data_IF_291344326308
#
_entry.id   IF_291344326308
#
_cell.length_a   1.000
_cell.length_b   1.000
_cell.length_c   1.000
_cell.angle_alpha   90.00
_cell.angle_beta   90.00
_cell.angle_gamma   90.00
#
_symmetry.space_group_name_H-M   'P 1'
#
loop_
_entity.id
_entity.type
_entity.pdbx_description
1 polymer ?
#
# COMPACT_ATOMS: atom_id res chain seq x y z
N UNK A 1 30.69 -17.83 26.74
CA UNK A 1 28.77 -17.07 26.43
C UNK A 1 29.21 -16.21 25.00
N UNK A 2 28.17 -15.89 23.84
CA UNK A 2 27.46 -14.97 23.71
C UNK A 2 26.24 -14.60 24.29
N UNK A 3 26.08 -13.20 24.31
CA UNK A 3 24.75 -12.71 24.57
C UNK A 3 24.91 -12.12 23.25
N UNK A 4 23.59 -12.18 22.69
CA UNK A 4 22.79 -11.86 21.41
C UNK A 4 21.93 -10.30 21.09
N UNK A 5 21.81 -9.42 21.02
CA UNK A 5 21.02 -8.18 21.25
C UNK A 5 20.84 -7.81 19.57
N UNK A 6 19.08 -7.88 19.61
CA UNK A 6 18.92 -7.28 18.26
C UNK A 6 18.68 -5.79 18.31
N UNK A 7 18.34 -5.18 17.38
CA UNK A 7 17.91 -3.06 17.40
C UNK A 7 16.28 -3.65 17.81
N UNK A 8 15.66 -4.37 17.31
CA UNK A 8 14.44 -4.70 17.40
C UNK A 8 13.78 -6.02 17.93
N UNK A 9 12.60 -6.08 18.50
CA UNK A 9 12.25 -7.06 18.68
C UNK A 9 11.23 -7.79 17.62
N UNK A 10 11.20 -8.46 16.54
CA UNK A 10 11.05 -8.54 15.24
C UNK A 10 9.85 -9.78 14.97
N UNK A 11 9.78 -10.55 15.97
CA UNK A 11 8.42 -11.93 16.30
C UNK A 11 8.12 -11.44 17.82
N UNK A 12 6.74 -10.90 17.85
CA UNK A 12 6.32 -10.51 18.97
C UNK A 12 5.47 -11.73 19.33
N UNK A 13 5.01 -12.07 18.57
CA UNK A 13 4.47 -13.57 19.11
C UNK A 13 4.77 -14.23 19.73
N UNK A 14 6.20 -15.00 19.69
CA UNK A 14 7.21 -15.51 20.29
C UNK A 14 7.82 -15.36 21.46
N UNK A 15 8.01 -13.62 21.76
CA UNK A 15 8.66 -12.31 21.82
C UNK A 15 10.22 -12.74 21.21
N UNK A 16 11.05 -13.32 20.40
CA UNK A 16 12.00 -13.12 19.87
C UNK A 16 12.28 -11.40 19.10
N UNK A 17 13.71 -11.51 19.11
CA UNK A 17 15.11 -11.90 20.14
C UNK A 17 14.40 -11.49 21.01
N UNK A 18 14.87 -11.85 22.45
CA UNK A 18 14.42 -12.06 24.24
C UNK A 18 15.51 -10.23 24.18
N UNK A 19 16.29 -10.22 23.85
CA UNK A 19 17.13 -9.32 24.36
C UNK A 19 17.20 -8.02 22.93
N UNK A 20 16.44 -6.64 23.13
CA UNK A 20 16.40 -5.78 21.84
C UNK A 20 16.76 -4.43 22.59
N UNK A 21 17.25 -3.61 22.18
CA UNK A 21 17.54 -2.20 22.12
C UNK A 21 16.37 -1.44 22.29
N UNK A 22 15.15 -1.66 21.37
CA UNK A 22 14.37 -0.33 21.09
C UNK A 22 13.07 -1.48 21.25
N UNK A 23 11.84 -1.17 21.47
CA UNK A 23 10.34 -1.93 21.88
C UNK A 23 10.09 -2.05 20.00
N UNK A 24 8.97 -2.39 19.62
CA UNK A 24 8.55 -2.52 18.42
C UNK A 24 7.37 -0.93 18.75
N UNK A 25 7.51 0.03 17.65
CA UNK A 25 6.47 1.20 18.11
C UNK A 25 5.13 0.92 17.45
N UNK A 26 4.27 1.92 18.68
CA UNK A 26 3.19 1.35 18.36
C UNK A 26 1.99 3.00 18.09
N UNK A 27 1.39 3.29 17.26
CA UNK A 27 0.62 4.40 17.21
C UNK A 27 -0.66 4.14 17.94
N UNK A 28 -0.82 5.16 18.52
CA UNK A 28 -2.28 4.89 19.85
C UNK A 28 -3.39 5.24 18.62
N UNK A 29 -3.46 6.34 18.11
CA UNK A 29 -4.44 6.95 17.26
C UNK A 29 -4.41 6.57 15.44
N UNK A 30 -4.37 5.58 15.25
CA UNK A 30 -4.09 5.60 13.69
C UNK A 30 -5.37 5.20 13.06
N UNK A 31 -5.36 5.82 11.73
CA UNK A 31 -6.82 6.15 11.04
C UNK A 31 -7.88 5.13 11.09
N UNK A 32 -7.25 3.98 10.84
CA UNK A 32 -8.64 2.85 11.12
C UNK A 32 -9.46 2.92 12.45
N UNK A 33 -8.50 3.67 13.58
CA UNK A 33 -8.71 3.64 14.73
C UNK A 33 -10.65 4.53 14.73
N UNK A 34 -9.58 5.78 14.09
CA UNK A 34 -10.62 7.13 14.24
C UNK A 34 -12.33 6.48 13.55
N UNK A 35 -12.07 5.53 12.12
CA UNK A 35 -12.99 4.91 11.63
C UNK A 35 -13.87 4.20 12.23
N UNK A 36 -13.30 3.68 13.49
CA UNK A 36 -14.17 2.62 14.73
C UNK A 36 -14.50 3.41 15.60
N UNK A 37 -14.00 4.39 15.93
CA UNK A 37 -14.61 5.30 16.87
C UNK A 37 -15.84 6.10 16.06
N UNK A 38 -16.01 6.71 15.31
CA UNK A 38 -17.69 7.04 14.43
C UNK A 38 -18.01 5.89 13.64
N UNK A 39 -18.39 4.54 13.90
CA UNK A 39 -18.61 3.35 13.71
C UNK A 39 -19.05 3.43 11.86
N UNK A 40 -17.74 3.61 10.84
CA UNK A 40 -17.74 3.88 9.83
C UNK A 40 -17.05 2.24 9.67
N UNK A 41 -18.25 1.60 9.04
CA UNK A 41 -17.58 0.23 8.17
C UNK A 41 -16.31 0.64 7.51
N UNK A 42 -15.46 -0.03 7.65
CA UNK A 42 -14.47 -0.29 6.52
C UNK A 42 -14.31 -1.80 5.94
N UNK A 43 -13.12 -1.79 5.25
CA UNK A 43 -12.50 -2.80 4.23
C UNK A 43 -10.89 -2.83 3.82
N UNK A 44 -10.06 -3.82 3.85
CA UNK A 44 -8.91 -3.84 3.53
C UNK A 44 -8.78 -4.86 2.98
N UNK A 45 -8.35 -4.39 1.48
CA UNK A 45 -7.94 -5.75 0.66
C UNK A 45 -6.64 -5.80 0.04
N UNK A 46 -6.27 -6.95 -0.46
CA UNK A 46 -5.29 -6.57 -0.77
C UNK A 46 -4.71 -8.49 -0.90
N UNK A 47 -3.60 -8.53 -1.75
CA UNK A 47 -2.80 -9.86 -1.59
C UNK A 47 -1.83 -10.05 -0.78
N UNK A 48 -1.55 -11.61 -0.54
CA UNK A 48 -0.28 -12.08 0.41
C UNK A 48 0.41 -11.11 0.81
N UNK A 49 1.02 -10.67 0.05
CA UNK A 49 2.64 -9.60 0.14
C UNK A 49 2.45 -8.65 0.88
N UNK A 50 1.62 -8.02 1.12
CA UNK A 50 1.38 -6.26 1.09
C UNK A 50 -0.09 -6.30 2.58
N UNK A 51 -0.74 -8.08 2.97
CA UNK A 51 -1.69 -8.37 3.45
C UNK A 51 -1.19 -6.88 4.99
N UNK A 52 0.32 -7.03 5.45
CA UNK A 52 0.65 -6.65 6.82
C UNK A 52 0.39 -4.87 6.65
N UNK A 53 0.92 -4.69 5.45
CA UNK A 53 0.50 -3.31 5.27
C UNK A 53 -0.82 -2.54 5.39
N UNK A 54 -1.64 -3.13 4.38
CA UNK A 54 -3.12 -2.72 5.16
C UNK A 54 -3.36 -2.84 6.01
N UNK A 55 -3.35 -4.20 7.13
CA UNK A 55 -3.74 -4.46 8.04
C UNK A 55 -2.97 -3.98 9.72
N UNK A 56 -1.94 -4.71 9.82
CA UNK A 56 -0.80 -4.58 11.09
C UNK A 56 -0.32 -2.99 11.17
N UNK A 57 0.65 -2.50 10.39
CA UNK A 57 1.30 -1.69 9.98
C UNK A 57 0.38 -0.25 9.86
N UNK A 58 -0.86 0.00 9.17
CA UNK A 58 -2.11 0.78 8.93
C UNK A 58 -2.58 0.75 10.25
N UNK A 59 -3.02 -0.20 11.07
CA UNK A 59 -3.58 -0.17 12.08
C UNK A 59 -2.32 0.09 13.55
N UNK A 60 -1.32 0.86 13.17
CA UNK A 60 -0.55 1.45 14.22
C UNK A 60 0.24 -0.07 15.35
N UNK A 61 0.18 -1.07 14.44
CA UNK A 61 1.11 -2.65 15.32
C UNK A 61 -0.22 -3.53 15.68
N UNK A 62 -1.07 -3.18 15.50
CA UNK A 62 -2.12 -4.31 16.08
C UNK A 62 -2.79 -5.14 14.63
N UNK A 63 -2.24 -6.12 14.89
CA UNK A 63 -2.94 -7.50 14.21
C UNK A 63 -4.14 -7.56 13.73
N UNK A 64 -4.84 -7.69 14.89
CA UNK A 64 -6.49 -7.78 14.81
C UNK A 64 -7.18 -6.63 14.29
N UNK A 65 -8.31 -6.86 13.64
CA UNK A 65 -9.02 -5.74 13.90
C UNK A 65 -9.71 -5.49 15.14
N UNK A 66 -9.13 -3.98 15.20
CA UNK A 66 -9.93 -2.81 16.46
C UNK A 66 -10.98 -3.26 16.42
N UNK A 67 -12.08 -3.65 16.15
CA UNK A 67 -13.65 -4.26 15.90
C UNK A 67 -13.62 -5.10 14.90
N UNK A 68 -13.74 -6.36 14.72
CA UNK A 68 -14.71 -7.07 14.10
C UNK A 68 -15.63 -6.82 13.60
N UNK A 69 -16.61 -6.01 14.05
CA UNK A 69 -18.02 -5.54 13.59
C UNK A 69 -17.74 -4.38 12.20
N UNK A 70 -16.46 -3.69 12.41
CA UNK A 70 -16.03 -2.22 11.65
C UNK A 70 -15.41 -3.03 10.48
N UNK A 71 -14.04 -3.74 10.83
CA UNK A 71 -13.28 -3.61 10.00
C UNK A 71 -13.19 -5.22 9.71
N UNK A 72 -13.13 -5.14 8.20
CA UNK A 72 -12.95 -6.42 7.11
C UNK A 72 -11.86 -6.79 6.27
N UNK A 73 -11.07 -7.76 6.88
CA UNK A 73 -9.89 -8.03 6.46
C UNK A 73 -9.82 -8.95 5.30
N UNK A 74 -9.84 -8.66 4.14
CA UNK A 74 -9.59 -9.39 2.70
C UNK A 74 -8.83 -9.69 2.09
N UNK A 75 -7.99 -11.24 2.41
CA UNK A 75 -6.86 -11.57 1.44
C UNK A 75 -7.38 -12.34 0.32
N UNK A 76 -6.37 -12.24 -0.39
CA UNK A 76 -6.41 -12.73 -1.95
C UNK A 76 -5.04 -13.07 -2.26
N UNK A 77 -5.23 -14.75 -1.58
CA UNK A 77 -3.99 -15.22 -1.75
C UNK A 77 -3.09 -15.10 -3.17
N UNK A 78 -1.98 -15.19 -2.75
CA UNK A 78 -0.78 -14.52 -4.15
C UNK A 78 -0.45 -15.83 -4.81
N UNK A 79 -0.33 -15.69 -6.15
CA UNK A 79 0.48 -16.88 -6.92
C UNK A 79 2.15 -17.50 -6.18
N UNK A 80 1.97 -18.86 -6.40
CA UNK A 80 3.03 -19.41 -5.87
C UNK A 80 4.37 -19.36 -7.22
N UNK A 81 5.05 -18.17 -7.35
CA UNK A 81 5.57 -18.13 -8.11
C UNK A 81 7.42 -18.00 -7.93
N UNK A 82 7.96 -18.75 -8.10
CA UNK A 82 9.41 -18.47 -8.18
C UNK A 82 10.16 -17.05 -8.27
N UNK A 83 9.08 -16.15 -8.84
CA UNK A 83 10.07 -14.57 -9.24
C UNK A 83 8.24 -14.12 -9.51
N UNK A 84 8.22 -13.11 -9.23
CA UNK A 84 7.01 -12.28 -9.59
C UNK A 84 7.09 -11.69 -11.09
N UNK A 85 8.58 -11.83 -12.03
CA UNK A 85 8.54 -11.35 -13.04
C UNK A 85 7.67 -12.63 -14.27
N UNK A 86 7.79 -13.30 -13.49
CA UNK A 86 7.19 -14.47 -14.00
C UNK A 86 5.35 -14.26 -14.18
N UNK A 87 4.98 -13.63 -13.72
CA UNK A 87 3.49 -13.30 -12.92
C UNK A 87 3.28 -11.76 -12.66
N UNK A 88 3.38 -10.85 -13.86
CA UNK A 88 3.54 -9.30 -13.53
C UNK A 88 2.33 -9.19 -13.01
N UNK A 89 1.37 -9.33 -13.45
CA UNK A 89 0.02 -8.82 -13.33
C UNK A 89 -0.35 -9.21 -11.99
N UNK A 90 0.12 -10.05 -11.51
CA UNK A 90 -0.33 -10.78 -10.11
C UNK A 90 -1.74 -11.00 -9.99
N UNK A 91 -2.31 -10.46 -8.54
CA UNK A 91 -3.56 -10.01 -8.04
C UNK A 91 -4.54 -9.01 -8.35
N UNK A 92 -4.07 -8.02 -9.60
CA UNK A 92 -4.79 -6.89 -9.81
C UNK A 92 -6.24 -6.95 -10.27
N UNK A 93 -6.25 -7.93 -11.29
CA UNK A 93 -7.66 -8.22 -11.69
C UNK A 93 -8.33 -8.80 -11.00
N UNK A 94 -8.49 -9.69 -10.19
CA UNK A 94 -9.09 -9.69 -8.98
C UNK A 94 -9.50 -8.95 -7.82
N UNK A 95 -8.25 -7.95 -7.45
CA UNK A 95 -8.46 -6.86 -6.30
C UNK A 95 -9.21 -6.13 -6.78
N UNK A 96 -9.21 -5.69 -8.52
CA UNK A 96 -10.17 -4.82 -8.86
C UNK A 96 -11.36 -4.79 -8.83
N UNK A 97 -12.05 -6.10 -9.31
CA UNK A 97 -13.54 -6.69 -9.16
C UNK A 97 -13.41 -6.84 -7.55
N UNK A 98 -13.09 -7.18 -6.73
CA UNK A 98 -13.30 -7.28 -5.28
C UNK A 98 -13.83 -5.98 -4.66
N UNK A 99 -12.90 -5.00 -4.84
CA UNK A 99 -12.95 -3.39 -4.62
C UNK A 99 -14.13 -3.26 -5.26
N UNK A 100 -14.30 -3.38 -6.19
CA UNK A 100 -15.83 -2.83 -7.10
C UNK A 100 -17.06 -3.50 -6.31
N UNK A 101 -17.35 -4.60 -6.27
CA UNK A 101 -18.55 -5.41 -5.38
C UNK A 101 -18.61 -4.91 -4.57
N UNK A 102 -17.10 -4.82 -3.38
CA UNK A 102 -17.11 -3.82 -2.26
C UNK A 102 -18.22 -2.11 -2.29
N UNK A 103 -17.74 -1.30 -3.04
CA UNK A 103 -17.92 0.06 -3.70
C UNK A 103 -19.39 -0.42 -3.86
N UNK A 104 -19.81 -1.15 -4.60
CA UNK A 104 -21.54 -1.46 -5.39
C UNK A 104 -22.18 -1.95 -4.17
N UNK A 105 -21.56 -2.38 -3.10
CA UNK A 105 -22.50 -3.03 -1.83
C UNK A 105 -23.27 -2.02 -0.95
N UNK A 106 -22.50 -0.26 -0.68
CA UNK A 106 -22.92 0.10 0.03
C UNK A 106 -22.72 -0.13 1.65
N UNK A 107 -21.62 -1.31 1.51
CA UNK A 107 -22.07 -1.62 2.91
C UNK A 107 -20.78 -0.58 3.33
N UNK A 108 -19.54 -0.38 2.84
CA UNK A 108 -18.79 0.01 3.41
C UNK A 108 -18.79 1.95 3.30
N UNK A 109 -18.30 2.67 4.50
CA UNK A 109 -17.74 4.09 4.18
C UNK A 109 -16.47 4.13 4.04
N UNK A 110 -15.77 3.83 4.09
CA UNK A 110 -14.00 3.73 3.86
C UNK A 110 -13.70 1.98 3.41
N UNK A 111 -12.84 2.25 2.21
CA UNK A 111 -11.92 1.24 1.92
C UNK A 111 -10.39 1.25 1.42
N UNK A 112 -9.43 0.66 2.16
CA UNK A 112 -8.34 0.46 1.96
C UNK A 112 -7.72 -0.39 1.08
N UNK A 113 -7.33 -0.04 -0.31
CA UNK A 113 -6.81 -1.72 -1.06
C UNK A 113 -5.35 -1.16 -1.37
N UNK A 114 -4.25 -2.01 -1.48
CA UNK A 114 -3.26 -2.23 -2.18
C UNK A 114 -2.87 -2.89 -3.31
N UNK A 115 -2.41 -2.54 -4.56
CA UNK A 115 -1.51 -3.45 -5.43
C UNK A 115 -0.49 -3.80 -5.24
N UNK A 116 0.22 -4.74 -5.00
CA UNK A 116 1.57 -5.36 -4.64
C UNK A 116 2.60 -5.07 -5.99
N UNK A 117 1.28 -4.31 -6.94
CA UNK A 117 2.33 -5.24 -8.78
C UNK A 117 4.14 -4.46 -8.69
N UNK A 118 3.86 -2.88 -8.68
CA UNK A 118 4.75 -2.05 -9.08
C UNK A 118 6.19 -2.13 -7.95
N UNK A 119 5.43 -2.61 -6.76
CA UNK A 119 7.09 -3.18 -5.78
C UNK A 119 7.97 -4.24 -5.92
N UNK A 120 6.44 -5.40 -5.96
CA UNK A 120 7.25 -6.46 -6.27
C UNK A 120 7.45 -7.34 -6.58
N UNK A 121 7.41 -6.28 -8.68
CA UNK A 121 7.70 -7.19 -9.51
C UNK A 121 9.03 -5.84 -9.87
N UNK A 122 9.17 -4.66 -9.67
CA UNK A 122 9.95 -3.43 -9.31
C UNK A 122 11.36 -4.17 -8.40
N UNK A 123 11.25 -5.09 -7.61
CA UNK A 123 12.03 -5.66 -6.84
C UNK A 123 12.75 -6.63 -7.72
N UNK A 124 12.54 -7.23 -8.77
CA UNK A 124 12.71 -8.01 -9.99
C UNK A 124 13.85 -7.78 -10.53
N UNK A 125 14.00 -6.31 -10.93
CA UNK A 125 15.27 -5.69 -11.75
C UNK A 125 14.52 -5.84 -13.01
N UNK A 126 13.26 -6.58 -13.58
CA UNK A 126 12.94 -6.78 -14.37
C UNK A 126 11.84 -5.69 -15.55
N UNK A 127 12.53 -4.79 -16.58
CA UNK A 127 11.61 -3.32 -16.36
C UNK A 127 10.53 -3.83 -17.41
N UNK A 128 10.55 -4.95 -18.22
CA UNK A 128 9.27 -5.11 -19.22
C UNK A 128 8.11 -5.40 -18.08
N UNK A 129 8.17 -6.44 -17.28
CA UNK A 129 7.69 -7.41 -16.31
C UNK A 129 7.04 -6.02 -15.49
N UNK A 130 7.75 -5.14 -15.43
CA UNK A 130 7.38 -3.81 -14.17
C UNK A 130 6.51 -2.94 -15.22
N UNK A 131 6.43 -2.47 -15.86
CA UNK A 131 5.37 -1.84 -17.09
C UNK A 131 4.52 -2.83 -17.47
N UNK A 132 4.38 -3.86 -17.22
CA UNK A 132 3.03 -4.72 -17.55
C UNK A 132 2.73 -5.06 -15.76
N UNK A 133 3.10 -5.12 -15.20
CA UNK A 133 2.82 -4.83 -13.21
C UNK A 133 1.95 -2.93 -13.29
N UNK A 134 2.28 -2.58 -13.88
CA UNK A 134 1.86 -1.33 -13.69
C UNK A 134 0.34 -0.75 -14.69
N UNK A 135 0.98 -1.09 -15.90
CA UNK A 135 -0.54 -1.62 -16.92
C UNK A 135 -1.96 -2.40 -16.38
N UNK A 136 -1.75 -3.47 -15.57
CA UNK A 136 -2.53 -4.24 -15.11
C UNK A 136 -3.13 -3.50 -13.80
N UNK A 137 -2.21 -2.59 -12.98
CA UNK A 137 -3.37 -1.87 -11.87
C UNK A 137 -3.99 -0.67 -12.79
N UNK A 138 -3.76 0.10 -13.57
CA UNK A 138 -4.35 0.78 -14.13
C UNK A 138 -5.89 -0.18 -14.53
N UNK A 139 -5.23 -0.84 -15.11
CA UNK A 139 -6.49 -1.63 -15.89
C UNK A 139 -7.56 -1.66 -14.95
N UNK A 140 -7.27 -2.11 -13.38
CA UNK A 140 -8.30 -2.63 -12.56
C UNK A 140 -9.02 -1.60 -12.13
N UNK A 141 -8.04 0.11 -12.17
CA UNK A 141 -8.48 1.45 -11.79
C UNK A 141 -10.03 1.55 -12.62
N UNK A 142 -9.62 1.47 -13.92
CA UNK A 142 -11.03 2.19 -14.39
C UNK A 142 -12.33 1.89 -13.93
N UNK A 143 -12.67 0.45 -14.30
CA UNK A 143 -13.94 -0.02 -13.20
C UNK A 143 -14.50 0.68 -11.61
N UNK A 144 -12.88 0.58 -10.91
CA UNK A 144 -13.24 1.20 -9.57
C UNK A 144 -13.54 2.60 -9.24
N UNK A 145 -12.48 3.38 -10.85
CA UNK A 145 -12.99 4.91 -10.57
C UNK A 145 -14.42 5.05 -10.53
N UNK A 146 -15.50 3.87 -11.80
CA UNK A 146 -16.38 4.16 -12.10
C UNK A 146 -17.87 3.75 -11.21
N UNK A 147 -17.23 2.95 -10.17
CA UNK A 147 -17.94 2.38 -9.22
C UNK A 147 -18.19 3.07 -8.26
N UNK A 148 -17.06 3.80 -7.76
CA UNK A 148 -16.66 5.36 -6.52
C UNK A 148 -17.50 6.29 -6.77
N UNK A 149 -17.61 6.66 -8.57
CA UNK A 149 -18.28 7.90 -9.17
C UNK A 149 -19.99 7.18 -9.37
N UNK A 150 -20.39 6.06 -9.05
CA UNK A 150 -21.62 5.67 -9.24
C UNK A 150 -22.43 5.18 -7.76
N UNK A 151 -21.69 5.72 -6.44
CA UNK A 151 -21.72 5.89 -5.10
C UNK A 151 -21.77 7.16 -4.82
N UNK A 152 -21.71 8.04 -5.66
CA UNK A 152 -21.14 9.10 -5.32
C UNK A 152 -19.95 9.43 -4.22
N UNK A 153 -19.11 8.90 -4.96
CA UNK A 153 -17.57 8.54 -3.43
C UNK A 153 -16.50 8.91 -4.04
N UNK A 154 -15.51 9.53 -3.56
CA UNK A 154 -13.95 10.35 -3.98
C UNK A 154 -13.28 8.96 -3.60
N UNK A 155 -12.30 9.08 -4.65
CA UNK A 155 -10.83 8.18 -4.37
C UNK A 155 -9.42 8.70 -4.11
N UNK A 156 -8.92 8.33 -3.53
CA UNK A 156 -7.29 8.76 -3.46
C UNK A 156 -6.41 7.90 -3.93
N UNK A 157 -5.56 7.86 -5.18
CA UNK A 157 -4.76 7.13 -5.18
C UNK A 157 -2.90 7.77 -5.03
N UNK A 158 -2.28 6.57 -4.41
CA UNK A 158 -1.14 7.07 -3.85
C UNK A 158 -0.40 6.16 -3.82
N UNK A 159 1.38 6.44 -3.21
CA UNK A 159 2.26 4.79 -3.17
C UNK A 159 2.84 4.90 -1.49
N UNK A 160 3.33 4.63 -1.11
CA UNK A 160 4.18 4.20 0.08
C UNK A 160 5.28 4.54 0.04
N UNK A 161 5.85 4.41 -1.38
CA UNK A 161 7.21 4.36 -1.51
C UNK A 161 7.44 4.42 -3.30
N UNK A 162 8.34 5.00 -4.07
CA UNK A 162 8.85 4.12 -5.07
C UNK A 162 9.66 2.91 -5.24
N UNK A 163 9.50 2.31 -6.36
CA UNK A 163 10.58 1.47 -6.94
C UNK A 163 10.49 1.06 -8.18
N UNK A 164 9.41 1.03 -8.68
CA UNK A 164 9.26 0.76 -9.91
C UNK A 164 9.48 1.88 -11.21
N UNK A 165 9.66 3.20 -10.68
CA UNK A 165 10.02 4.45 -10.93
C UNK A 165 11.35 4.68 -11.01
N UNK A 166 12.34 3.92 -11.00
CA UNK A 166 13.57 3.79 -10.92
C UNK A 166 14.31 2.65 -10.89
N UNK A 167 14.58 2.14 -11.70
CA UNK A 167 14.68 0.44 -12.26
C UNK A 167 16.17 0.55 -12.57
N UNK A 168 16.64 1.75 -13.26
CA UNK A 168 18.00 1.43 -13.64
C UNK A 168 18.73 2.90 -12.53
N UNK A 169 20.24 1.55 -12.79
CA UNK A 169 20.99 2.69 -11.87
C UNK A 169 22.50 2.64 -12.30
N UNK A 170 23.49 3.70 -12.08
CA UNK A 170 24.80 3.39 -12.48
C UNK A 170 25.53 2.77 -11.41
N UNK A 171 26.14 1.92 -11.57
CA UNK A 171 27.23 1.25 -11.18
C UNK A 171 28.55 2.44 -10.70
N UNK A 172 28.58 2.70 -9.36
CA UNK A 172 29.39 3.82 -9.50
C UNK A 172 30.94 3.73 -8.90
N UNK A 173 31.42 1.96 -9.66
CA UNK A 173 32.84 1.90 -9.64
C UNK A 173 32.92 1.46 -11.18
N UNK A 174 32.19 0.56 -12.08
CA UNK A 174 31.97 0.61 -13.45
C UNK A 174 31.95 1.71 -14.60
N UNK A 175 30.95 2.06 -14.02
CA UNK A 175 30.21 3.49 -14.62
C UNK A 175 28.91 3.04 -15.64
N UNK A 176 28.58 1.66 -15.31
CA UNK A 176 27.90 0.65 -16.16
C UNK A 176 26.40 0.99 -15.77
N UNK A 177 25.05 0.67 -16.23
CA UNK A 177 23.67 1.07 -16.12
C UNK A 177 23.20 -0.60 -15.93
N UNK A 178 23.03 -0.98 -14.31
CA UNK A 178 22.71 -1.81 -13.90
C UNK A 178 21.36 -2.19 -13.33
N UNK A 179 20.59 -2.99 -12.98
CA UNK A 179 18.89 -2.96 -12.90
C UNK A 179 19.00 -2.28 -11.47
N UNK A 180 18.47 -1.63 -10.67
CA UNK A 180 18.17 -1.44 -9.45
C UNK A 180 16.60 -2.40 -9.08
N UNK A 181 16.84 -3.09 -7.79
CA UNK A 181 15.86 -3.60 -7.14
C UNK A 181 15.55 -3.34 -5.76
N UNK A 182 15.81 -1.58 -5.58
CA UNK A 182 15.67 -0.81 -4.05
C UNK A 182 14.32 -0.15 -4.59
N UNK A 183 13.92 0.28 -3.20
CA UNK A 183 13.09 1.37 -3.09
C UNK A 183 13.83 3.00 -3.32
N UNK A 184 13.27 3.59 -4.14
CA UNK A 184 13.56 4.84 -4.91
C UNK A 184 13.10 5.81 -3.70
N UNK A 185 13.77 7.17 -3.64
CA UNK A 185 13.14 8.15 -2.98
C UNK A 185 12.83 9.40 -3.39
N UNK A 186 12.31 9.12 -4.77
CA UNK A 186 11.25 9.69 -5.26
C UNK A 186 10.40 10.41 -5.29
N UNK A 187 9.54 11.08 -5.57
CA UNK A 187 8.22 11.70 -5.17
C UNK A 187 7.20 10.89 -5.61
N UNK A 188 6.29 10.28 -4.69
CA UNK A 188 5.18 9.57 -5.51
C UNK A 188 4.13 9.74 -5.70
N UNK A 189 2.96 9.37 -6.90
CA UNK A 189 1.59 10.16 -7.54
C UNK A 189 0.73 10.24 -6.22
N UNK A 190 0.09 11.89 -6.05
CA UNK A 190 -0.61 11.80 -5.54
C UNK A 190 -2.27 12.11 -6.11
N UNK A 191 -3.23 11.60 -6.29
CA UNK A 191 -4.21 11.90 -6.80
C UNK A 191 -5.41 12.00 -6.59
N UNK A 192 -6.30 12.69 -6.62
CA UNK A 192 -7.39 13.01 -6.17
C UNK A 192 -9.13 12.71 -6.78
N UNK A 193 -9.35 11.94 -6.66
CA UNK A 193 -11.06 12.17 -7.99
C UNK A 193 -11.95 12.06 -6.73
N UNK A 194 -12.62 13.12 -7.63
CA UNK A 194 -13.58 13.64 -6.76
C UNK A 194 -14.99 14.05 -7.63
N UNK A 195 -15.95 13.13 -8.11
CA UNK A 195 -16.61 13.18 -9.20
C UNK A 195 -17.90 14.85 -8.77
N UNK A 196 -17.55 15.48 -7.44
CA UNK A 196 -18.32 16.92 -7.25
C UNK A 196 -17.47 18.19 -7.09
N UNK A 197 -16.40 17.53 -7.68
CA UNK A 197 -15.36 18.65 -7.45
C UNK A 197 -15.48 19.92 -8.19
N UNK A 198 -15.84 21.12 -7.58
CA UNK A 198 -16.21 22.07 -8.01
C UNK A 198 -15.36 23.40 -7.96
N UNK A 199 -13.88 23.35 -7.84
CA UNK A 199 -13.10 23.82 -7.59
C UNK A 199 -12.99 25.27 -6.14
N UNK A 200 -13.96 24.11 -5.17
CA UNK A 200 -13.77 24.77 -3.65
C UNK A 200 -12.61 24.37 -3.20
N UNK A 201 -11.75 23.83 -3.28
CA UNK A 201 -10.64 23.02 -2.44
C UNK A 201 -9.59 22.98 -3.79
N UNK A 202 -8.07 23.35 -2.99
CA UNK A 202 -7.01 22.63 -3.79
C UNK A 202 -5.87 21.95 -2.69
N UNK A 203 -4.82 21.09 -3.95
CA UNK A 203 -4.28 20.53 -3.59
C UNK A 203 -3.25 21.38 -2.76
N UNK A 204 -2.35 21.52 -1.53
CA UNK A 204 -0.88 22.33 -1.01
C UNK A 204 -0.15 22.18 -2.43
N UNK A 205 0.55 23.23 -2.83
CA UNK A 205 1.14 24.04 -3.70
C UNK A 205 2.58 22.93 -3.54
N UNK A 206 3.28 21.92 -3.72
CA UNK A 206 4.29 21.55 -3.84
C UNK A 206 5.57 22.55 -3.71
N UNK A 207 5.63 23.00 -4.71
CA UNK A 207 6.94 24.13 -4.86
C UNK A 207 6.93 24.83 -3.75
N UNK A 208 5.58 25.36 -2.87
CA UNK A 208 5.71 26.56 -2.11
C UNK A 208 6.04 25.86 -0.76
N UNK A 209 6.26 24.65 -0.44
CA UNK A 209 6.00 23.72 0.34
C UNK A 209 6.81 22.91 0.82
N UNK A 210 8.45 22.60 0.48
CA UNK A 210 9.14 21.81 0.63
C UNK A 210 8.84 20.51 1.28
N UNK A 211 8.01 20.46 2.66
CA UNK A 211 8.01 19.58 4.11
C UNK A 211 6.52 18.91 3.23
N UNK A 212 5.79 18.71 2.22
CA UNK A 212 4.69 17.97 2.36
C UNK A 212 5.68 16.06 1.76
N UNK A 213 5.09 15.21 2.53
CA UNK A 213 5.44 13.94 2.77
C UNK A 213 4.47 13.48 2.51
N UNK A 214 4.69 11.69 2.97
CA UNK A 214 3.15 10.78 3.07
C UNK A 214 2.91 11.07 4.42
N UNK A 215 3.19 11.58 4.80
CA UNK A 215 3.24 12.21 6.84
C UNK A 215 1.69 12.72 6.98
N UNK A 216 1.50 13.49 5.76
CA UNK A 216 0.55 14.52 5.28
C UNK A 216 -1.10 13.87 4.64
N UNK A 217 -0.53 12.38 3.95
CA UNK A 217 -1.53 11.98 3.53
C UNK A 217 -2.94 11.44 4.56
N UNK A 218 -2.98 11.24 5.55
CA UNK A 218 -3.73 10.68 6.26
C UNK A 218 -4.27 11.71 7.46
#
# INVERSE_FOLDING_TARGET
RVCFASMMQYDLDNGFPEHFLAGTPRVDNPFGKRLVEQGIKQFRLTETQKFPHVTFFYNGGYREPLDPKIEDYHLIPSDKVPTFADAPMMKASEIGKRAEEFIHSGAYGYGLINFANADMVGHTGNLEAAVQAVESVDQALGPMVEAVKAVNGFMVITADHGNADEMLTKNRVSGETEASTKHSLNPVPFLVYDPFYDGSYRLRDFAANQDLNLSHVA
#
